data_IF_071598274986
#
_entry.id   IF_071598274986
#
_cell.length_a   1.000
_cell.length_b   1.000
_cell.length_c   1.000
_cell.angle_alpha   90.00
_cell.angle_beta   90.00
_cell.angle_gamma   90.00
#
_symmetry.space_group_name_H-M   'P 1'
#
loop_
_entity.id
_entity.type
_entity.pdbx_description
1 polymer ?
#
# COMPACT_ATOMS: atom_id res chain seq x y z
N UNK A 1 -16.33 -14.06 -15.49
CA UNK A 1 -15.11 -13.79 -16.84
C UNK A 1 -14.87 -12.45 -16.29
N UNK A 2 -13.68 -11.65 -16.06
CA UNK A 2 -13.90 -9.91 -15.47
C UNK A 2 -13.19 -9.52 -16.96
N UNK A 3 -13.60 -9.12 -17.70
CA UNK A 3 -13.25 -8.19 -18.98
C UNK A 3 -13.41 -6.63 -18.10
N UNK A 4 -12.00 -5.74 -18.87
CA UNK A 4 -12.21 -4.39 -18.77
C UNK A 4 -11.47 -3.65 -19.45
N UNK A 5 -11.89 -2.30 -19.94
CA UNK A 5 -10.66 -1.42 -20.47
C UNK A 5 -9.90 -0.89 -19.56
N UNK A 6 -9.27 -0.47 -19.74
CA UNK A 6 -8.13 0.39 -19.16
C UNK A 6 -7.66 1.52 -19.98
N UNK A 7 -7.52 2.64 -19.29
CA UNK A 7 -6.99 4.04 -19.98
C UNK A 7 -5.74 4.95 -19.03
N UNK A 8 -4.44 4.36 -19.35
CA UNK A 8 -3.63 5.21 -18.55
C UNK A 8 -2.96 6.31 -18.42
N UNK A 9 -2.80 6.93 -17.86
CA UNK A 9 -2.55 8.53 -18.40
C UNK A 9 -1.47 8.79 -17.29
N UNK A 10 -0.23 8.90 -17.58
CA UNK A 10 1.31 9.22 -17.10
C UNK A 10 1.74 10.42 -17.23
N UNK A 11 2.09 11.38 -16.26
CA UNK A 11 2.93 12.52 -16.69
C UNK A 11 4.38 12.28 -15.44
N UNK A 12 5.14 12.58 -16.23
CA UNK A 12 6.65 12.54 -15.57
C UNK A 12 7.32 14.27 -15.78
N UNK A 13 7.47 14.62 -14.45
CA UNK A 13 7.96 16.34 -14.24
C UNK A 13 9.41 16.26 -13.22
N UNK A 14 10.10 17.24 -13.31
CA UNK A 14 11.02 17.78 -12.57
C UNK A 14 10.97 19.45 -12.25
N UNK A 15 11.78 19.21 -11.18
CA UNK A 15 11.99 20.20 -10.86
C UNK A 15 13.39 20.93 -10.23
N UNK A 16 14.27 21.92 -9.27
CA UNK A 16 15.30 21.99 -9.03
C UNK A 16 15.72 21.06 -7.52
N UNK A 17 14.77 20.43 -7.15
CA UNK A 17 14.87 20.04 -5.70
C UNK A 17 14.87 18.81 -5.95
N UNK A 18 13.87 18.11 -6.98
CA UNK A 18 12.99 17.00 -6.89
C UNK A 18 12.65 16.73 -8.47
N UNK A 19 11.97 15.45 -8.52
CA UNK A 19 10.94 15.06 -9.58
C UNK A 19 9.48 14.09 -9.33
N UNK A 20 8.94 14.03 -10.14
CA UNK A 20 7.59 13.55 -9.65
C UNK A 20 7.29 12.57 -11.07
N UNK A 21 6.40 11.63 -10.49
CA UNK A 21 5.13 11.15 -11.39
C UNK A 21 3.59 11.11 -11.16
N UNK A 22 3.08 11.76 -11.85
CA UNK A 22 1.20 11.83 -11.76
C UNK A 22 0.88 10.37 -12.61
N UNK A 23 -0.07 9.90 -12.18
CA UNK A 23 -0.70 8.76 -12.62
C UNK A 23 -1.99 8.77 -12.57
N UNK A 24 -2.82 8.78 -13.78
CA UNK A 24 -4.39 8.59 -13.81
C UNK A 24 -4.94 7.40 -14.61
N UNK A 25 -5.01 6.57 -13.86
CA UNK A 25 -6.35 4.94 -14.54
C UNK A 25 -7.05 5.51 -14.40
N UNK A 26 -7.90 5.06 -15.64
CA UNK A 26 -9.75 5.29 -15.46
C UNK A 26 -10.05 3.37 -16.08
N UNK A 27 -10.63 2.55 -15.39
CA UNK A 27 -11.18 0.98 -15.65
C UNK A 27 -12.66 1.14 -15.07
N UNK A 28 -12.83 0.11 -16.98
CA UNK A 28 -14.08 0.04 -16.81
C UNK A 28 -14.27 -1.72 -16.90
N UNK A 29 -15.13 -2.30 -15.86
CA UNK A 29 -15.39 -3.84 -16.39
C UNK A 29 -16.91 -4.32 -17.36
N UNK A 30 -17.49 -2.73 -17.49
CA UNK A 30 -19.16 -2.87 -17.69
C UNK A 30 -19.35 -3.67 -19.26
N UNK A 31 -18.56 -3.64 -19.76
CA UNK A 31 -18.65 -4.43 -21.18
C UNK A 31 -18.31 -6.09 -21.66
N UNK A 32 -19.25 -6.37 -21.49
CA UNK A 32 -18.77 -8.10 -21.94
C UNK A 32 -18.07 -8.58 -20.68
N UNK A 33 -18.54 -8.42 -19.06
CA UNK A 33 -17.87 -8.69 -18.28
C UNK A 33 -19.18 -9.07 -17.52
N UNK A 34 -18.71 -10.57 -16.72
CA UNK A 34 -19.70 -11.39 -15.07
C UNK A 34 -19.70 -9.63 -14.29
N UNK A 35 -18.58 -9.09 -14.35
CA UNK A 35 -18.94 -7.65 -13.08
C UNK A 35 -19.16 -6.52 -13.84
N UNK A 36 -19.88 -5.53 -12.98
CA UNK A 36 -20.26 -4.03 -13.44
C UNK A 36 -19.54 -3.20 -12.43
N UNK A 37 -18.53 -2.68 -12.82
CA UNK A 37 -18.06 -1.84 -11.61
C UNK A 37 -16.86 -0.69 -12.69
N UNK A 38 -16.64 0.46 -12.26
CA UNK A 38 -15.94 1.87 -12.64
C UNK A 38 -15.06 2.14 -11.68
N UNK A 39 -14.40 2.15 -12.12
CA UNK A 39 -12.48 3.08 -11.04
C UNK A 39 -11.86 4.06 -11.64
N UNK A 40 -11.75 4.85 -10.93
CA UNK A 40 -10.56 6.20 -11.47
C UNK A 40 -9.78 5.86 -10.02
N UNK A 41 -8.38 6.37 -10.65
CA UNK A 41 -7.30 5.83 -9.36
C UNK A 41 -6.44 7.03 -9.83
N UNK A 42 -5.93 8.13 -8.66
CA UNK A 42 -5.63 9.00 -9.08
C UNK A 42 -4.12 8.95 -8.51
N UNK A 43 -2.92 8.52 -8.52
CA UNK A 43 -1.57 8.10 -8.00
C UNK A 43 -0.25 9.54 -7.99
N UNK A 44 -0.34 10.16 -7.41
CA UNK A 44 0.96 11.13 -7.01
C UNK A 44 2.26 10.78 -6.35
N UNK A 45 3.24 10.74 -6.99
CA UNK A 45 4.65 10.22 -6.34
C UNK A 45 5.72 11.20 -6.51
N UNK A 46 6.31 11.88 -5.77
CA UNK A 46 7.29 13.14 -5.55
C UNK A 46 8.61 12.16 -4.66
N UNK A 47 9.19 13.12 -5.49
CA UNK A 47 10.99 12.74 -4.74
C UNK A 47 11.84 13.57 -4.72
N UNK A 48 11.45 14.42 -2.99
CA UNK A 48 12.79 15.68 -3.06
C UNK A 48 13.37 15.29 -2.41
N UNK A 49 15.01 16.37 -3.00
CA UNK A 49 16.45 15.87 -2.22
C UNK A 49 16.50 17.40 -1.34
N UNK A 50 16.53 16.67 -0.25
CA UNK A 50 16.83 18.38 0.79
C UNK A 50 18.46 18.12 1.44
N UNK A 51 19.56 18.70 0.28
CA UNK A 51 20.88 18.17 1.40
C UNK A 51 21.16 16.65 1.17
N UNK A 52 21.38 16.13 2.22
CA UNK A 52 21.54 15.03 2.41
C UNK A 52 20.18 13.87 2.87
N UNK A 53 18.96 14.56 2.50
CA UNK A 53 17.98 13.60 3.37
C UNK A 53 17.12 13.67 1.93
N UNK A 54 16.86 12.38 1.59
CA UNK A 54 15.70 12.12 0.35
C UNK A 54 14.44 12.25 0.87
N UNK A 55 12.92 12.87 0.53
CA UNK A 55 11.95 12.70 1.14
C UNK A 55 11.10 12.18 -0.15
N UNK A 56 10.48 10.99 0.26
CA UNK A 56 9.21 10.56 -0.61
C UNK A 56 7.96 10.44 0.02
N UNK A 57 7.03 11.06 -1.11
CA UNK A 57 5.81 10.62 -0.53
C UNK A 57 5.02 10.24 -1.88
N UNK A 58 3.97 9.66 -1.90
CA UNK A 58 2.94 9.61 -2.41
C UNK A 58 1.51 9.27 -1.93
N UNK A 59 0.78 10.24 -2.26
CA UNK A 59 -0.74 10.11 -2.68
C UNK A 59 -0.99 9.46 -3.34
N UNK A 60 -2.17 8.91 -2.75
CA UNK A 60 -3.18 8.08 -3.47
C UNK A 60 -4.83 8.12 -3.21
N UNK A 61 -5.03 8.28 -4.73
CA UNK A 61 -6.78 8.32 -4.47
C UNK A 61 -7.55 7.50 -5.47
N UNK A 62 -8.67 6.61 -4.89
CA UNK A 62 -9.26 6.04 -5.73
C UNK A 62 -11.07 6.13 -5.26
N UNK A 63 -11.63 6.54 -6.38
CA UNK A 63 -13.23 6.63 -6.59
C UNK A 63 -13.99 5.33 -7.70
N UNK A 64 -14.16 4.35 -6.85
CA UNK A 64 -15.39 3.44 -7.70
C UNK A 64 -16.63 3.02 -7.44
N UNK A 65 -17.86 2.91 -8.40
CA UNK A 65 -18.89 2.52 -8.36
C UNK A 65 -18.83 1.30 -9.32
N UNK A 66 -19.81 0.68 -9.31
CA UNK A 66 -20.49 -0.65 -9.49
C UNK A 66 -22.11 -1.50 -8.85
N UNK A 67 -22.44 -2.33 -9.55
CA UNK A 67 -23.14 -2.99 -8.37
C UNK A 67 -22.32 -4.42 -8.39
N UNK A 68 -21.43 -5.15 -9.38
CA UNK A 68 -20.86 -6.49 -8.81
C UNK A 68 -19.05 -6.23 -9.18
N UNK A 69 -18.41 -6.13 -8.14
CA UNK A 69 -17.58 -6.14 -7.74
C UNK A 69 -16.43 -7.37 -7.89
N UNK A 70 -15.69 -7.69 -8.95
CA UNK A 70 -14.32 -8.57 -8.58
C UNK A 70 -14.02 -8.39 -7.40
N UNK A 71 -13.53 -9.45 -6.54
CA UNK A 71 -13.12 -9.42 -5.46
C UNK A 71 -11.53 -9.42 -5.66
N UNK A 72 -10.86 -9.30 -6.40
CA UNK A 72 -9.68 -9.36 -7.03
C UNK A 72 -9.70 -7.93 -7.32
N UNK A 73 -10.46 -7.15 -7.86
CA UNK A 73 -10.01 -5.51 -8.11
C UNK A 73 -10.74 -4.71 -7.45
N UNK A 74 -10.52 -5.38 -6.11
CA UNK A 74 -11.29 -4.50 -4.57
C UNK A 74 -10.00 -3.76 -4.61
N UNK A 75 -9.81 -2.58 -3.63
CA UNK A 75 -8.69 -1.93 -3.34
C UNK A 75 -8.41 -2.70 -2.24
N UNK A 76 -7.27 -2.54 -1.43
CA UNK A 76 -6.55 -3.23 -0.33
C UNK A 76 -6.26 -1.89 0.59
N UNK A 77 -6.44 -2.25 2.04
CA UNK A 77 -5.69 -0.97 3.08
C UNK A 77 -4.32 -1.28 2.99
N UNK A 78 -3.69 -2.82 2.71
CA UNK A 78 -2.63 -2.53 3.56
C UNK A 78 -1.40 -2.97 2.61
N UNK A 79 -1.69 -3.02 1.13
CA UNK A 79 -0.77 -3.10 -0.05
C UNK A 79 -1.81 -3.79 -0.93
N UNK A 80 -0.61 -4.62 -2.15
CA UNK A 80 -1.61 -4.57 -3.75
C UNK A 80 -2.65 -5.92 -3.00
N UNK A 81 -3.66 -5.61 -4.19
CA UNK A 81 -4.96 -6.32 -4.00
C UNK A 81 -4.27 -7.81 -5.17
N UNK A 82 -5.36 -8.90 -5.27
CA UNK A 82 -4.90 -10.02 -6.12
C UNK A 82 -4.40 -9.28 -7.26
N UNK A 83 -4.93 -8.56 -8.47
CA UNK A 83 -4.79 -8.45 -9.33
C UNK A 83 -3.60 -7.48 -9.53
N UNK A 84 -3.11 -6.42 -8.96
CA UNK A 84 -1.84 -5.89 -8.47
C UNK A 84 -0.80 -6.79 -8.14
N UNK A 85 -0.93 -7.60 -7.29
CA UNK A 85 0.34 -8.61 -7.21
C UNK A 85 0.35 -9.76 -8.62
N UNK A 86 -0.95 -9.97 -9.63
CA UNK A 86 -0.58 -10.77 -10.61
C UNK A 86 -0.19 -10.11 -11.77
N UNK A 87 -0.10 -8.87 -11.91
CA UNK A 87 0.24 -7.98 -12.73
C UNK A 87 2.40 -7.47 -12.11
N UNK A 88 2.33 -7.85 -10.80
CA UNK A 88 3.94 -8.18 -10.44
C UNK A 88 5.02 -9.53 -10.92
N UNK A 89 5.92 -8.84 -11.46
CA UNK A 89 6.77 -10.01 -12.10
C UNK A 89 7.46 -11.26 -10.69
N UNK A 90 7.58 -10.34 -9.53
CA UNK A 90 7.69 -10.86 -8.06
C UNK A 90 6.70 -11.77 -7.58
N UNK A 91 5.40 -11.16 -8.02
CA UNK A 91 4.28 -11.75 -7.03
C UNK A 91 3.60 -12.16 -7.46
N UNK A 92 3.85 -12.76 -8.85
CA UNK A 92 2.34 -13.48 -9.45
C UNK A 92 2.53 -15.23 -9.76
N UNK A 93 3.50 -15.52 -9.30
CA UNK A 93 3.58 -16.97 -9.08
C UNK A 93 3.09 -17.11 -7.62
N UNK A 94 1.73 -17.65 -8.04
CA UNK A 94 0.64 -18.68 -6.84
C UNK A 94 1.60 -19.53 -5.80
N UNK A 95 1.11 -19.11 -4.51
CA UNK A 95 1.31 -19.72 -3.42
C UNK A 95 2.66 -19.35 -2.53
N UNK A 96 3.41 -18.37 -3.07
CA UNK A 96 4.40 -18.06 -2.06
C UNK A 96 4.08 -16.89 -0.95
N UNK A 97 2.98 -16.23 -1.68
CA UNK A 97 2.30 -15.28 -0.83
C UNK A 97 0.70 -15.45 -0.87
N UNK A 98 0.51 -16.37 0.51
CA UNK A 98 -1.32 -16.47 0.40
C UNK A 98 -1.58 -15.80 1.54
N UNK A 99 -2.06 -14.37 0.87
CA UNK A 99 -2.65 -13.18 1.88
C UNK A 99 -4.45 -13.85 2.50
N UNK A 100 -4.51 -15.05 1.62
CA UNK A 100 -6.01 -15.21 2.00
C UNK A 100 -6.30 -16.47 3.04
N UNK A 101 -5.35 -16.37 4.01
CA UNK A 101 -5.01 -17.24 5.56
C UNK A 101 -5.57 -15.66 6.52
N UNK A 102 -6.01 -14.85 6.35
CA UNK A 102 -6.19 -14.40 7.59
C UNK A 102 -7.35 -15.35 8.73
N UNK A 103 -6.37 -16.00 9.62
CA UNK A 103 -7.39 -16.43 10.79
C UNK A 103 -7.82 -15.33 11.41
N UNK A 104 -8.85 -15.85 12.27
CA UNK A 104 -9.53 -15.40 13.15
C UNK A 104 -8.48 -14.69 14.56
N UNK A 105 -8.01 -15.71 14.97
CA UNK A 105 -6.82 -15.33 15.85
C UNK A 105 -5.69 -13.86 15.71
N UNK A 106 -5.43 -12.76 14.51
CA UNK A 106 -5.00 -11.96 14.44
C UNK A 106 -3.46 -12.43 13.81
N UNK A 107 -2.61 -13.94 13.03
CA UNK A 107 -1.96 -13.99 12.64
C UNK A 107 -1.96 -13.24 11.75
N UNK A 108 0.16 -12.92 12.03
CA UNK A 108 0.54 -12.36 11.10
C UNK A 108 0.47 -12.49 9.81
N UNK A 109 0.63 -12.37 8.71
CA UNK A 109 1.20 -12.31 7.62
C UNK A 109 2.26 -11.21 7.63
N UNK A 110 3.52 -11.39 7.34
CA UNK A 110 5.20 -10.56 7.36
C UNK A 110 5.66 -10.47 6.10
N UNK A 111 4.68 -11.14 5.00
CA UNK A 111 5.03 -10.46 3.54
C UNK A 111 4.33 -9.08 3.01
N UNK A 112 4.89 -7.96 2.45
CA UNK A 112 4.01 -7.26 1.88
C UNK A 112 4.52 -6.67 0.77
N UNK A 113 3.37 -6.88 0.04
CA UNK A 113 3.65 -6.17 -1.36
C UNK A 113 3.07 -4.60 -1.76
N UNK A 114 3.82 -4.11 -2.25
CA UNK A 114 3.30 -2.35 -2.33
C UNK A 114 2.07 -2.65 -3.70
N UNK A 115 0.97 -1.72 -3.10
CA UNK A 115 -0.02 -1.53 -3.66
C UNK A 115 -0.79 -0.70 -2.98
N UNK A 116 -2.74 -0.52 -3.66
CA UNK A 116 -3.47 -0.49 -2.86
C UNK A 116 -3.39 0.71 -2.20
N UNK A 117 -3.75 0.99 -0.93
CA UNK A 117 -3.62 2.18 0.09
C UNK A 117 -2.46 2.11 0.48
N UNK A 118 -1.43 0.87 0.62
CA UNK A 118 -0.04 1.03 1.00
C UNK A 118 0.25 1.27 2.52
N UNK A 119 -0.78 0.98 3.42
CA UNK A 119 -0.50 1.04 4.99
C UNK A 119 0.01 0.06 5.73
N UNK A 120 1.23 0.29 5.24
CA UNK A 120 2.45 -1.10 5.70
C UNK A 120 2.24 -1.73 6.98
N UNK A 121 1.91 -0.72 8.20
CA UNK A 121 1.98 -1.47 9.43
C UNK A 121 0.58 -2.51 9.79
N UNK A 122 -0.67 -2.05 8.66
CA UNK A 122 -2.00 -3.45 8.76
C UNK A 122 -1.53 -4.51 7.45
N UNK A 123 -0.27 -4.46 7.09
CA UNK A 123 -0.17 -5.95 6.22
C UNK A 123 -0.64 -7.07 7.43
N UNK A 124 -1.18 -7.83 6.23
CA UNK A 124 -1.63 -9.27 7.48
C UNK A 124 -2.28 -8.70 8.74
N UNK A 125 -3.27 -7.91 9.24
CA UNK A 125 -3.00 -7.58 10.44
C UNK A 125 -4.93 -6.94 10.13
N UNK A 126 -5.73 -7.47 10.67
CA UNK A 126 -7.22 -6.91 10.87
C UNK A 126 -7.00 -5.67 11.98
N UNK A 127 -7.47 -4.98 11.73
CA UNK A 127 -7.68 -3.68 12.56
C UNK A 127 -9.44 -3.55 12.69
N UNK A 128 -9.90 -4.12 13.41
CA UNK A 128 -11.57 -4.00 13.03
C UNK A 128 -12.21 -2.49 13.54
N UNK A 129 -13.11 -1.96 13.08
CA UNK A 129 -13.83 -0.59 13.65
C UNK A 129 -14.62 -0.92 14.88
N UNK A 130 -14.63 -0.45 15.66
CA UNK A 130 -15.49 -1.13 16.72
C UNK A 130 -16.44 0.68 17.73
N UNK A 131 -17.60 -0.18 17.68
CA UNK A 131 -19.09 1.19 18.18
C UNK A 131 -18.28 1.22 19.35
N UNK A 132 -19.30 2.19 20.08
CA UNK A 132 -19.06 3.13 20.87
C UNK A 132 -19.45 2.06 21.99
N UNK A 133 -19.99 0.63 22.15
CA UNK A 133 -20.48 -0.68 22.83
C UNK A 133 -19.61 -1.50 23.43
N UNK A 134 -18.32 -1.08 22.61
CA UNK A 134 -16.99 -1.92 21.67
C UNK A 134 -17.15 -3.29 20.98
N UNK A 135 -18.66 -3.04 20.76
CA UNK A 135 -18.75 -4.49 19.36
C UNK A 135 -18.16 -4.10 18.46
N UNK A 136 -17.86 -5.17 17.52
CA UNK A 136 -17.25 -4.82 15.92
C UNK A 136 -17.95 -4.62 15.26
N UNK A 137 -17.86 -3.03 14.19
CA UNK A 137 -18.79 -2.36 13.45
C UNK A 137 -18.14 -3.09 12.45
N UNK A 138 -16.93 -2.78 11.85
CA UNK A 138 -16.51 -2.95 10.36
C UNK A 138 -15.24 -4.08 10.64
N UNK A 139 -14.76 -4.72 9.40
CA UNK A 139 -13.37 -4.92 9.42
C UNK A 139 -12.59 -4.25 8.33
N UNK A 140 -13.66 -2.89 7.31
CA UNK A 140 -13.15 -2.55 6.27
C UNK A 140 -11.85 -2.55 5.48
N UNK A 141 -11.40 -3.76 5.53
CA UNK A 141 -9.52 -4.06 4.71
C UNK A 141 -9.70 -3.94 3.47
N UNK A 142 -10.92 -4.23 3.00
CA UNK A 142 -10.93 -3.92 1.10
C UNK A 142 -12.32 -3.28 1.37
N UNK A 143 -12.34 -2.55 -0.15
CA UNK A 143 -12.92 -1.49 -0.50
C UNK A 143 -12.70 -0.87 -2.08
N UNK A 144 -14.19 0.22 -2.61
CA UNK A 144 -14.11 0.13 -3.63
C UNK A 144 -13.11 1.54 -4.09
N UNK A 145 -13.26 2.35 -2.61
CA UNK A 145 -12.75 4.20 -2.73
C UNK A 145 -11.80 3.89 -1.49
N UNK A 146 -11.09 4.40 -1.69
CA UNK A 146 -10.33 5.21 -0.51
C UNK A 146 -9.40 6.18 -1.13
N UNK A 147 -8.67 6.32 -0.08
CA UNK A 147 -7.04 7.91 -0.37
C UNK A 147 -6.23 7.44 0.85
N UNK A 148 -5.06 7.31 0.66
CA UNK A 148 -3.46 7.57 0.98
C UNK A 148 -2.92 8.81 0.96
N UNK A 149 -1.86 9.10 2.27
CA UNK A 149 -0.65 9.59 1.80
C UNK A 149 0.58 8.44 2.43
N UNK A 150 1.41 7.95 2.18
CA UNK A 150 3.08 7.56 2.41
C UNK A 150 3.89 8.54 2.14
N UNK A 151 4.95 8.54 3.06
CA UNK A 151 6.16 9.67 3.45
C UNK A 151 6.95 8.40 3.79
N UNK A 152 8.42 8.23 2.97
CA UNK A 152 9.37 7.65 3.38
C UNK A 152 10.67 9.28 3.39
N UNK A 153 11.29 9.09 4.47
CA UNK A 153 12.73 9.76 4.91
C UNK A 153 13.68 8.79 4.75
N UNK A 154 14.65 9.37 4.23
CA UNK A 154 15.53 8.27 3.24
C UNK A 154 16.87 9.25 4.73
N UNK A 155 17.33 8.31 5.44
CA UNK A 155 18.17 9.19 6.37
C UNK A 155 19.81 8.05 6.25
N UNK A 156 19.69 7.83 5.28
CA UNK A 156 21.09 6.47 5.18
C UNK A 156 22.50 7.64 5.32
N UNK A 157 22.83 8.62 4.64
CA UNK A 157 23.71 9.97 4.95
C UNK A 157 23.96 9.69 5.92
N UNK A 158 23.27 9.64 7.19
CA UNK A 158 23.83 10.03 8.73
C UNK A 158 24.25 9.08 9.89
N UNK A 159 24.02 7.63 8.76
CA UNK A 159 24.71 6.57 9.10
C UNK A 159 25.74 6.09 9.46
N UNK A 160 26.57 5.45 10.65
CA UNK A 160 28.34 5.10 10.32
C UNK A 160 28.21 4.61 9.38
N UNK A 161 29.77 4.80 8.93
CA UNK A 161 30.31 4.72 7.49
C UNK A 161 30.26 3.54 6.76
N UNK A 162 30.28 2.28 7.91
CA UNK A 162 30.19 1.19 7.76
C UNK A 162 28.93 0.26 7.43
N UNK A 163 27.62 1.17 7.55
CA UNK A 163 26.55 1.11 7.21
C UNK A 163 25.49 1.76 5.98
N UNK A 164 26.91 2.76 5.52
CA UNK A 164 26.62 3.53 4.39
C UNK A 164 27.33 2.90 3.47
N UNK A 165 26.59 1.88 2.29
CA UNK A 165 26.56 0.99 1.77
C UNK A 165 25.94 1.94 0.36
N UNK A 166 26.03 1.67 -0.74
CA UNK A 166 25.13 2.24 -2.25
C UNK A 166 24.37 1.01 -1.81
N UNK A 167 24.38 -0.26 -1.84
CA UNK A 167 23.70 -1.26 -1.62
C UNK A 167 22.31 -1.23 -0.34
N UNK A 168 22.65 -0.88 0.63
CA UNK A 168 22.11 -0.12 1.73
C UNK A 168 21.32 1.21 1.86
N UNK A 169 19.92 1.37 2.13
CA UNK A 169 19.40 2.36 2.61
C UNK A 169 18.35 2.12 3.70
N UNK A 170 18.60 2.92 4.36
CA UNK A 170 17.76 2.98 5.94
C UNK A 170 16.67 4.23 6.20
N UNK A 171 15.78 3.97 5.91
CA UNK A 171 14.28 5.24 6.30
C UNK A 171 13.55 5.11 7.26
N UNK A 172 12.66 6.38 7.65
CA UNK A 172 11.81 6.70 8.69
C UNK A 172 10.76 6.51 7.14
N UNK A 173 9.09 5.59 7.73
CA UNK A 173 8.24 5.59 7.01
C UNK A 173 7.27 6.41 8.03
N UNK A 174 5.96 6.88 7.16
CA UNK A 174 4.60 7.02 8.14
C UNK A 174 3.56 6.98 6.71
N UNK A 175 2.46 5.99 6.91
CA UNK A 175 1.26 6.04 6.28
C UNK A 175 0.43 6.44 6.86
N UNK A 176 -0.81 7.28 5.93
CA UNK A 176 -2.00 7.19 6.71
C UNK A 176 -3.25 7.31 5.15
N UNK A 177 -4.28 6.39 5.96
CA UNK A 177 -5.53 6.45 4.99
C UNK A 177 -7.01 5.48 5.45
N UNK A 178 -7.99 6.19 4.35
CA UNK A 178 -9.28 5.81 5.06
C UNK A 178 -9.13 4.89 3.37
N UNK A 179 -10.55 4.14 3.97
CA UNK A 179 -11.19 2.91 2.74
C UNK A 179 -12.81 2.91 2.90
N UNK A 180 -13.35 2.90 1.91
CA UNK A 180 -14.65 2.55 1.80
C UNK A 180 -15.05 1.20 0.71
N UNK A 181 -16.47 0.51 1.14
CA UNK A 181 -16.57 -0.35 0.07
C UNK A 181 -18.09 0.05 0.02
N UNK A 182 -18.73 0.90 0.49
CA UNK A 182 -19.73 1.64 0.17
C UNK A 182 -19.92 2.83 -1.03
N UNK A 183 -20.73 2.54 -1.95
CA UNK A 183 -21.16 3.49 -3.13
C UNK A 183 -20.63 4.76 -2.42
N UNK A 184 -19.98 5.94 -3.08
CA UNK A 184 -19.97 6.97 -2.62
C UNK A 184 -20.99 8.23 -3.38
N UNK A 185 -21.91 8.86 -2.36
CA UNK A 185 -22.20 9.30 -3.02
C UNK A 185 -22.37 11.27 -2.45
N UNK A 186 -23.05 11.94 -3.18
CA UNK A 186 -22.89 13.62 -2.32
C UNK A 186 -23.34 13.43 -0.45
N UNK A 187 -24.21 12.86 -0.78
CA UNK A 187 -25.46 13.07 0.61
C UNK A 187 -24.54 11.86 1.58
N UNK A 188 -23.64 10.84 1.11
CA UNK A 188 -23.38 9.71 2.48
C UNK A 188 -21.46 10.19 2.48
N UNK A 189 -21.01 11.05 1.50
CA UNK A 189 -19.51 11.07 1.44
C UNK A 189 -18.95 11.60 3.17
N UNK A 190 -19.41 11.71 4.18
CA UNK A 190 -18.99 11.94 5.37
C UNK A 190 -19.06 10.72 6.17
N UNK A 191 -19.65 9.92 5.93
CA UNK A 191 -20.32 8.86 6.76
C UNK A 191 -19.69 7.50 5.86
N UNK A 192 -19.28 7.62 4.49
CA UNK A 192 -19.09 6.52 3.90
C UNK A 192 -17.78 5.80 4.35
N UNK A 193 -17.15 7.02 4.77
CA UNK A 193 -15.43 6.14 5.01
C UNK A 193 -15.21 5.25 6.21
N UNK A 194 -14.40 4.54 5.88
CA UNK A 194 -13.56 3.91 7.50
C UNK A 194 -12.70 4.82 8.24
N UNK A 195 -12.53 4.82 9.83
CA UNK A 195 -12.18 5.61 9.94
C UNK A 195 -10.44 5.73 9.60
N UNK A 196 -9.80 6.92 10.35
CA UNK A 196 -8.41 7.11 9.82
C UNK A 196 -7.52 6.07 10.54
N UNK A 197 -7.11 5.47 9.34
CA UNK A 197 -5.91 4.24 10.00
C UNK A 197 -4.10 5.03 9.48
N UNK A 198 -3.56 4.79 10.78
CA UNK A 198 -2.38 5.52 10.52
C UNK A 198 -1.08 4.32 11.17
N UNK A 199 -0.18 4.57 10.36
CA UNK A 199 0.76 3.91 10.99
C UNK A 199 2.32 4.67 10.82
N UNK A 200 3.74 3.97 11.23
CA UNK A 200 4.71 4.48 11.18
C UNK A 200 5.88 3.64 11.85
N UNK A 201 6.84 3.63 10.89
CA UNK A 201 8.00 2.53 11.40
C UNK A 201 8.97 2.97 10.65
N UNK A 202 10.51 2.07 11.29
CA UNK A 202 11.40 2.27 11.09
C UNK A 202 11.55 1.15 9.37
N UNK A 203 12.37 1.57 8.40
CA UNK A 203 12.94 0.63 7.12
C UNK A 203 14.42 0.40 6.79
N UNK A 204 14.58 -0.75 6.17
CA UNK A 204 15.87 -0.80 5.52
C UNK A 204 15.61 -1.46 3.83
N UNK A 205 16.13 -0.89 3.10
CA UNK A 205 16.30 -1.88 2.10
C UNK A 205 18.15 -2.36 1.23
N UNK A 206 17.86 -3.52 1.04
CA UNK A 206 19.08 -3.81 0.32
C UNK A 206 18.77 -4.37 -0.82
N UNK A 207 19.80 -3.56 -1.92
CA UNK A 207 19.78 -3.68 -3.57
C UNK A 207 20.55 -5.09 -3.98
N UNK A 208 20.39 -5.54 -4.34
CA UNK A 208 21.12 -6.87 -5.05
C UNK A 208 20.89 -6.08 -6.39
N UNK A 209 22.18 -6.21 -7.31
CA UNK A 209 22.50 -6.07 -8.28
C UNK A 209 23.41 -7.39 -8.70
N UNK A 210 23.36 -7.67 -10.13
CA UNK A 210 23.93 -8.54 -10.72
C UNK A 210 23.96 -10.05 -10.46
N UNK A 211 22.66 -10.55 -9.44
CA UNK A 211 22.59 -11.95 -9.02
C UNK A 211 22.41 -12.64 -10.08
N UNK A 212 23.13 -13.53 -11.29
CA UNK A 212 23.22 -14.58 -11.45
C UNK A 212 22.02 -14.51 -12.40
N UNK A 213 21.26 -15.81 -12.01
CA UNK A 213 19.78 -16.24 -13.26
C UNK A 213 18.78 -14.86 -12.80
N UNK A 214 18.66 -14.01 -11.52
CA UNK A 214 18.35 -13.11 -11.29
C UNK A 214 18.31 -11.90 -12.27
N UNK A 215 19.73 -11.82 -13.02
CA UNK A 215 19.92 -10.46 -13.84
C UNK A 215 19.25 -10.05 -14.41
N UNK A 216 18.12 -10.67 -15.31
CA UNK A 216 16.33 -10.00 -15.76
C UNK A 216 15.61 -9.04 -15.04
N UNK A 217 15.67 -9.65 -13.40
CA UNK A 217 14.83 -9.00 -12.21
C UNK A 217 15.55 -7.62 -11.61
N UNK A 218 16.70 -7.16 -12.18
CA UNK A 218 17.90 -5.70 -11.58
C UNK A 218 17.61 -4.56 -11.80
N UNK A 219 17.28 -3.74 -10.89
CA UNK A 219 18.02 -4.25 -9.32
C UNK A 219 16.61 -5.52 -8.85
N UNK A 220 17.09 -6.00 -7.88
CA UNK A 220 16.22 -6.85 -7.23
C UNK A 220 16.39 -6.12 -5.68
N UNK A 221 16.02 -5.37 -5.03
CA UNK A 221 15.49 -5.03 -3.52
C UNK A 221 14.51 -6.04 -2.82
N UNK A 222 15.29 -5.77 -1.35
CA UNK A 222 14.50 -6.59 -0.59
C UNK A 222 14.49 -6.00 0.35
N UNK A 223 13.26 -5.27 0.91
CA UNK A 223 13.17 -4.56 1.97
C UNK A 223 12.25 -5.04 3.24
N UNK A 224 12.57 -4.86 4.51
CA UNK A 224 12.48 -4.97 5.60
C UNK A 224 12.03 -3.98 6.20
N UNK A 225 10.76 -3.86 7.08
CA UNK A 225 9.73 -3.03 7.16
C UNK A 225 9.55 -2.98 8.90
N UNK A 226 9.79 -2.11 9.93
CA UNK A 226 9.41 -2.50 11.11
C UNK A 226 8.48 -1.49 11.43
N UNK A 227 7.05 -1.44 11.37
CA UNK A 227 6.05 -0.42 12.09
C UNK A 227 5.80 -0.91 13.17
N UNK A 228 6.37 0.45 14.12
CA UNK A 228 5.99 -0.18 15.88
C UNK A 228 4.50 1.01 16.28
N UNK A 229 4.06 1.89 15.35
CA UNK A 229 3.25 2.73 15.60
C UNK A 229 2.13 2.30 14.44
N UNK A 230 0.85 2.08 15.55
CA UNK A 230 -0.42 1.82 14.53
C UNK A 230 -1.38 2.75 15.46
N UNK A 231 -2.38 3.49 15.32
CA UNK A 231 -3.62 4.33 15.40
C UNK A 231 -4.79 3.18 15.81
N UNK A 232 -4.56 2.14 15.34
CA UNK A 232 -5.67 1.04 15.55
C UNK A 232 -4.85 -0.18 15.91
N UNK A 233 -4.76 -0.68 16.99
CA UNK A 233 -4.15 -2.00 17.66
C UNK A 233 -4.98 -3.08 17.19
N UNK A 234 -4.79 -4.48 17.14
CA UNK A 234 -6.08 -5.39 17.02
C UNK A 234 -6.53 -5.44 18.60
N UNK A 235 -7.66 -6.01 18.07
CA UNK A 235 -8.87 -6.32 18.69
C UNK A 235 -9.37 -5.63 20.78
N UNK A 236 -8.30 -5.86 21.38
CA UNK A 236 -8.52 -5.10 22.65
C UNK A 236 -7.22 -4.37 23.33
N UNK A 237 -6.45 -4.66 22.91
CA UNK A 237 -4.67 -3.41 23.00
C UNK A 237 -5.60 -2.33 22.91
N UNK A 238 -5.17 -1.47 24.09
CA UNK A 238 -5.27 0.10 23.55
C UNK A 238 -3.71 0.73 23.39
N UNK A 239 -2.56 -0.25 23.20
CA UNK A 239 -1.57 -0.07 23.18
C UNK A 239 -0.98 0.34 21.73
N UNK A 240 -0.55 1.36 20.95
CA UNK A 240 -0.46 2.41 20.01
C UNK A 240 1.25 1.88 19.56
N UNK A 241 2.05 1.13 20.52
CA UNK A 241 3.33 0.58 20.03
C UNK A 241 2.98 -0.98 20.09
N UNK A 242 3.47 -1.40 18.56
CA UNK A 242 3.14 -2.82 18.20
C UNK A 242 4.72 -3.15 17.76
N UNK A 243 5.29 -4.21 18.02
CA UNK A 243 6.28 -4.26 17.86
C UNK A 243 6.06 -5.84 16.23
N UNK A 244 6.03 -4.96 15.55
CA UNK A 244 6.13 -5.99 14.11
C UNK A 244 6.73 -5.60 13.05
N UNK A 245 7.06 -6.31 12.10
CA UNK A 245 8.28 -6.98 11.47
C UNK A 245 7.53 -7.11 9.83
N UNK A 246 8.51 -6.56 8.86
CA UNK A 246 7.58 -7.32 7.25
C UNK A 246 8.66 -6.96 5.87
N UNK A 247 8.58 -7.76 5.40
CA UNK A 247 9.72 -8.62 4.56
C UNK A 247 8.53 -7.96 3.16
N UNK A 248 9.22 -6.85 2.54
CA UNK A 248 8.90 -7.06 1.06
C UNK A 248 9.62 -6.92 -0.09
N UNK A 249 9.35 -7.41 -1.30
CA UNK A 249 10.07 -7.14 -2.44
C UNK A 249 9.83 -5.90 -3.35
N UNK A 250 11.21 -5.49 -3.61
CA UNK A 250 10.89 -3.72 -4.12
C UNK A 250 10.62 -2.76 -3.62
N UNK A 251 10.98 -1.57 -3.50
CA UNK A 251 10.15 -0.51 -3.09
C UNK A 251 8.91 -0.43 -2.69
N UNK A 252 8.74 0.40 -1.59
CA UNK A 252 7.26 0.58 -0.93
C UNK A 252 6.47 1.38 -1.81
N UNK A 253 6.98 2.70 -2.88
CA UNK A 253 6.55 3.13 -3.71
C UNK A 253 6.97 3.68 -4.65
#
# INVERSE_FOLDING_TARGET
MNNRIDIDFEHKYKYHEGSGTLNILFQSSSIGSDYDYNKITFVAKNNNSLKKIKIKTRLFFQVGSGTKWAEESKLSLAGANKEEMMSSKFTRADGIVNSDNFDYDFTTNNFHSPGGLNLRGYSGYLAPEFNEDGTIKSFDYNGTSGAALNTEIDFTYYLPYVLRNNKIKSYLFADAGIITSKNITVENFKNAFSDLRADAGIGFTYTLDNFGPLETINPFVIRFDMPFFLNRAPATDEDFLQMRWLIGINKAF
#
